data_IF_448362423917
#
_entry.id   IF_448362423917
#
_cell.length_a   1.000
_cell.length_b   1.000
_cell.length_c   1.000
_cell.angle_alpha   90.00
_cell.angle_beta   90.00
_cell.angle_gamma   90.00
#
_symmetry.space_group_name_H-M   'P 1'
#
loop_
_entity.id
_entity.type
_entity.pdbx_description
1 polymer ?
#
# COMPACT_ATOMS: atom_id res chain seq x y z
N UNK A 1 -17.43 -12.22 6.88
CA UNK A 1 -16.31 -13.74 5.92
C UNK A 1 -16.54 -13.22 4.94
N UNK A 2 -17.43 -13.89 4.15
CA UNK A 2 -17.22 -14.10 2.75
C UNK A 2 -17.21 -13.08 1.70
N UNK A 3 -17.16 -11.78 2.05
CA UNK A 3 -16.49 -10.72 1.32
C UNK A 3 -15.46 -10.33 1.40
N UNK A 4 -14.53 -10.67 2.41
CA UNK A 4 -13.43 -10.67 2.86
C UNK A 4 -12.51 -11.33 1.94
N UNK A 5 -13.10 -13.36 2.12
CA UNK A 5 -12.25 -14.08 1.30
C UNK A 5 -12.75 -13.84 -0.37
N UNK A 6 -14.10 -13.27 -0.92
CA UNK A 6 -14.18 -12.90 -1.69
C UNK A 6 -13.18 -11.48 -2.43
N UNK A 7 -13.05 -10.46 -1.59
CA UNK A 7 -11.94 -9.88 -2.27
C UNK A 7 -10.35 -9.85 -2.25
N UNK A 8 -9.90 -11.20 -1.03
CA UNK A 8 -8.71 -11.15 -1.22
C UNK A 8 -8.13 -12.65 -2.22
N UNK A 9 -9.40 -13.17 -3.20
CA UNK A 9 -9.08 -13.75 -4.20
C UNK A 9 -9.48 -13.11 -5.59
N UNK A 10 -9.66 -11.56 -5.63
CA UNK A 10 -8.89 -10.83 -6.87
C UNK A 10 -7.37 -10.60 -6.86
N UNK A 11 -7.90 -11.00 -8.13
CA UNK A 11 -5.90 -11.26 -9.00
C UNK A 11 -6.04 -9.94 -9.13
N UNK A 12 -6.79 -8.95 -9.90
CA UNK A 12 -6.64 -7.81 -10.50
C UNK A 12 -7.31 -6.73 -10.24
N UNK A 13 -7.62 -5.90 -9.26
CA UNK A 13 -7.81 -4.85 -8.68
C UNK A 13 -8.23 -3.73 -9.50
N UNK A 14 -6.77 -3.52 -10.49
CA UNK A 14 -7.06 -2.24 -11.45
C UNK A 14 -8.19 -1.95 -12.02
N UNK A 15 -8.78 -3.43 -12.44
CA UNK A 15 -9.70 -3.54 -13.65
C UNK A 15 -10.98 -2.62 -13.35
N UNK A 16 -10.89 -2.90 -11.48
CA UNK A 16 -12.46 -2.21 -10.96
C UNK A 16 -12.30 -0.50 -11.11
N UNK A 17 -11.43 -0.17 -10.92
CA UNK A 17 -11.01 1.15 -10.54
C UNK A 17 -10.44 2.03 -11.68
N UNK A 18 -10.01 1.35 -12.81
CA UNK A 18 -9.11 2.09 -14.06
C UNK A 18 -9.13 3.61 -14.90
N UNK A 19 -10.37 4.04 -14.07
CA UNK A 19 -10.59 5.99 -14.53
C UNK A 19 -9.84 6.41 -13.76
N UNK A 20 -9.65 5.91 -12.40
CA UNK A 20 -9.19 6.22 -10.70
C UNK A 20 -7.67 6.21 -10.68
N UNK A 21 -7.02 5.57 -11.58
CA UNK A 21 -5.97 5.26 -11.54
C UNK A 21 -5.06 6.63 -12.43
N UNK A 22 -5.60 7.32 -13.26
CA UNK A 22 -4.81 8.59 -13.22
C UNK A 22 -5.22 9.86 -12.69
N UNK A 23 -4.47 10.76 -12.01
CA UNK A 23 -4.68 11.81 -11.22
C UNK A 23 -4.37 12.78 -12.27
N UNK A 24 -4.78 13.84 -12.77
CA UNK A 24 -4.41 14.77 -13.58
C UNK A 24 -5.03 16.43 -13.24
N UNK A 25 -3.94 17.37 -12.52
CA UNK A 25 -4.48 18.73 -12.67
C UNK A 25 -3.51 19.43 -13.48
N UNK A 26 -3.06 21.01 -13.48
CA UNK A 26 -2.58 22.10 -14.55
C UNK A 26 -1.07 21.63 -14.37
N UNK A 27 -0.62 21.17 -12.67
CA UNK A 27 0.53 21.06 -12.36
C UNK A 27 1.34 19.83 -12.28
N UNK A 28 0.63 18.88 -12.17
CA UNK A 28 0.93 17.35 -11.92
C UNK A 28 -0.09 16.31 -12.97
N UNK A 29 0.57 15.57 -12.91
CA UNK A 29 -0.14 13.73 -13.72
C UNK A 29 0.66 12.96 -13.15
N UNK A 30 0.11 12.10 -12.57
CA UNK A 30 0.05 10.85 -12.16
C UNK A 30 -0.68 9.88 -12.26
N UNK A 31 0.18 8.56 -12.55
CA UNK A 31 0.35 7.37 -13.20
C UNK A 31 -0.06 7.00 -11.85
N UNK A 32 -1.07 5.87 -11.62
CA UNK A 32 -1.14 4.90 -10.08
C UNK A 32 -1.15 3.57 -10.99
N UNK A 33 -1.01 2.21 -9.82
CA UNK A 33 -1.09 1.38 -10.40
C UNK A 33 -1.48 0.12 -9.14
N UNK A 34 -1.86 -0.84 -9.01
CA UNK A 34 -2.20 -1.95 -8.14
C UNK A 34 -1.58 -2.75 -8.12
N UNK A 35 -1.04 -3.20 -7.33
CA UNK A 35 -0.49 -5.10 -7.24
C UNK A 35 -0.73 -5.36 -5.69
N UNK A 36 -0.35 -7.09 -5.73
CA UNK A 36 -0.22 -7.63 -4.37
C UNK A 36 1.19 -7.65 -4.20
N UNK A 37 1.65 -7.42 -2.78
CA UNK A 37 3.17 -7.79 -2.63
C UNK A 37 3.93 -8.72 -3.21
N UNK A 38 3.18 -9.86 -3.18
CA UNK A 38 3.70 -11.06 -4.08
C UNK A 38 4.03 -10.90 -5.50
N UNK A 39 3.64 -9.82 -6.01
CA UNK A 39 3.54 -9.47 -7.62
C UNK A 39 4.41 -7.91 -7.63
N UNK A 40 4.84 -6.91 -6.62
CA UNK A 40 5.19 -6.02 -6.90
C UNK A 40 6.83 -6.34 -7.23
N UNK A 41 7.37 -5.20 -7.56
CA UNK A 41 8.75 -5.07 -7.99
C UNK A 41 9.53 -4.82 -6.83
N UNK A 42 10.43 -5.89 -6.13
CA UNK A 42 11.50 -5.50 -4.92
C UNK A 42 11.78 -4.14 -4.64
N UNK A 43 12.61 -3.36 -5.77
CA UNK A 43 12.44 -2.40 -5.51
C UNK A 43 11.62 -1.15 -5.00
N UNK A 44 10.52 -0.98 -5.53
CA UNK A 44 9.42 -0.73 -5.25
C UNK A 44 9.14 -0.94 -3.75
N UNK A 45 8.77 -2.19 -3.43
CA UNK A 45 8.85 -2.47 -1.99
C UNK A 45 9.23 -1.48 -0.88
N UNK A 46 11.23 -1.96 -1.00
CA UNK A 46 11.81 -1.22 -0.30
C UNK A 46 11.70 0.45 -0.79
N UNK A 47 11.57 0.64 -1.67
CA UNK A 47 11.52 2.30 -1.43
C UNK A 47 10.49 2.03 -0.34
N UNK A 48 8.86 1.94 -0.33
CA UNK A 48 7.73 2.15 0.18
C UNK A 48 8.00 2.24 1.77
N UNK A 49 8.87 0.82 2.11
CA UNK A 49 9.43 0.70 3.53
C UNK A 49 10.45 2.15 3.89
N UNK A 50 11.34 2.53 3.16
CA UNK A 50 12.34 3.52 3.51
C UNK A 50 11.76 4.76 3.58
N UNK A 51 10.52 4.76 2.72
CA UNK A 51 9.72 6.04 3.14
C UNK A 51 8.97 6.05 4.22
N UNK A 52 8.35 5.28 4.60
CA UNK A 52 7.69 4.69 5.76
C UNK A 52 8.49 5.37 6.82
N UNK A 53 9.88 4.58 7.11
CA UNK A 53 10.63 4.40 7.94
C UNK A 53 11.26 6.39 8.45
N UNK A 54 11.63 6.76 6.83
CA UNK A 54 11.91 8.25 6.94
C UNK A 54 10.71 9.18 7.54
N UNK A 55 9.50 8.95 7.09
CA UNK A 55 8.40 9.95 7.73
C UNK A 55 7.81 9.43 9.00
N UNK A 56 7.86 8.28 9.39
CA UNK A 56 6.54 7.83 10.74
C UNK A 56 7.92 6.89 11.92
N UNK A 57 9.46 6.79 11.97
CA UNK A 57 10.06 7.06 12.67
C UNK A 57 9.81 7.76 13.73
N UNK A 58 10.29 8.89 13.32
CA UNK A 58 10.24 10.26 14.87
C UNK A 58 8.90 9.76 15.02
N UNK A 59 7.93 10.14 14.80
CA UNK A 59 6.65 9.91 15.47
C UNK A 59 6.44 8.47 16.13
N UNK A 60 6.95 7.30 15.65
CA UNK A 60 6.63 6.31 16.51
C UNK A 60 7.56 6.02 17.60
N UNK A 61 9.08 6.56 17.42
CA UNK A 61 9.67 6.43 18.82
C UNK A 61 8.99 7.70 20.15
N UNK A 62 8.48 8.67 19.56
CA UNK A 62 7.73 9.77 20.67
C UNK A 62 6.50 9.04 21.24
N UNK A 63 5.69 8.21 20.50
CA UNK A 63 4.83 7.59 21.15
C UNK A 63 4.72 6.44 21.86
N UNK A 64 3.61 5.83 22.55
CA UNK A 64 4.33 4.45 23.10
C UNK A 64 4.44 2.91 22.68
N UNK A 65 4.14 3.18 21.26
CA UNK A 65 4.12 1.81 20.70
C UNK A 65 6.13 1.93 20.00
N UNK A 66 7.03 2.82 20.32
CA UNK A 66 7.92 2.78 19.84
C UNK A 66 8.47 2.27 18.01
N UNK A 67 9.23 2.63 17.09
CA UNK A 67 9.45 2.22 16.20
C UNK A 67 10.25 0.80 16.64
N UNK A 68 9.76 0.20 15.28
CA UNK A 68 10.48 -1.55 15.37
C UNK A 68 10.38 -1.58 13.67
N UNK A 69 11.72 -1.97 12.80
CA UNK A 69 11.74 -1.43 11.67
C UNK A 69 11.34 -3.00 11.45
N UNK A 70 11.76 -4.25 11.77
CA UNK A 70 11.69 -5.65 11.73
C UNK A 70 10.03 -5.67 11.62
N UNK A 71 9.30 -5.52 12.90
CA UNK A 71 7.69 -5.63 12.65
C UNK A 71 6.97 -4.89 11.46
N UNK A 72 7.79 -3.51 11.20
CA UNK A 72 7.08 -2.82 10.12
C UNK A 72 7.52 -3.81 8.80
N UNK A 73 8.78 -4.17 8.35
CA UNK A 73 9.14 -5.12 7.38
C UNK A 73 7.95 -6.28 7.29
N UNK A 74 7.85 -7.09 8.32
CA UNK A 74 6.98 -7.88 8.44
C UNK A 74 5.43 -7.60 7.95
N UNK A 75 4.85 -6.64 8.57
CA UNK A 75 3.50 -6.45 8.09
C UNK A 75 3.65 -5.16 6.78
N UNK A 76 4.48 -5.10 6.49
CA UNK A 76 4.63 -4.59 4.82
C UNK A 76 4.45 -5.58 3.88
N UNK A 77 4.87 -6.51 4.55
CA UNK A 77 5.42 -7.91 3.74
C UNK A 77 4.38 -9.29 3.34
N UNK A 78 3.59 -8.64 4.48
CA UNK A 78 2.45 -9.69 4.63
C UNK A 78 1.32 -10.29 3.33
N UNK A 79 1.29 -11.84 3.17
CA UNK A 79 1.01 -12.26 1.78
C UNK A 79 -0.45 -11.47 1.34
N UNK A 80 -1.16 -11.34 2.23
CA UNK A 80 -2.43 -10.28 1.82
C UNK A 80 -2.48 -9.06 1.89
N UNK A 81 -0.76 -8.48 1.73
CA UNK A 81 -0.95 -7.10 1.57
C UNK A 81 -0.85 -6.12 -0.14
N UNK A 82 -2.02 -5.32 -0.37
CA UNK A 82 -1.79 -5.05 -1.31
C UNK A 82 -0.97 -3.55 -1.33
N UNK A 83 -0.68 -2.81 -2.64
CA UNK A 83 0.23 -1.66 -2.93
C UNK A 83 -0.71 -0.89 -4.30
N UNK A 84 -1.07 0.42 -3.66
CA UNK A 84 -1.35 1.30 -4.82
C UNK A 84 -0.17 2.23 -4.57
N UNK A 85 0.40 2.26 -5.66
CA UNK A 85 1.57 3.16 -6.06
C UNK A 85 1.01 4.21 -7.09
N UNK A 86 1.99 5.50 -6.89
CA UNK A 86 1.53 6.89 -7.25
C UNK A 86 3.12 6.85 -8.60
N UNK A 87 2.84 7.12 -9.66
CA UNK A 87 4.45 7.45 -10.12
C UNK A 87 4.13 8.67 -11.26
N UNK A 88 5.24 9.07 -11.63
CA UNK A 88 5.34 9.98 -13.39
C UNK A 88 5.42 9.13 -14.08
N UNK A 89 5.30 10.04 -15.02
CA UNK A 89 5.02 8.99 -16.73
C UNK A 89 6.62 8.87 -16.63
N UNK A 90 7.19 9.36 -15.96
CA UNK A 90 9.43 8.78 -16.21
C UNK A 90 9.64 8.05 -15.23
N UNK A 91 8.47 7.16 -14.57
CA UNK A 91 8.87 5.70 -13.43
C UNK A 91 9.27 6.58 -12.02
N UNK A 92 9.29 7.71 -11.88
CA UNK A 92 9.39 8.61 -10.97
C UNK A 92 8.19 8.16 -9.70
N UNK A 93 8.94 7.36 -8.36
CA UNK A 93 7.90 6.89 -7.18
C UNK A 93 7.86 8.13 -6.67
N UNK A 94 6.25 8.76 -6.29
CA UNK A 94 5.28 9.61 -5.78
C UNK A 94 5.03 9.43 -4.43
N UNK A 95 4.17 8.54 -4.55
CA UNK A 95 3.40 7.80 -2.86
C UNK A 95 2.95 6.31 -3.31
N UNK A 96 2.68 6.27 -2.13
CA UNK A 96 2.15 4.63 -2.05
C UNK A 96 1.70 4.78 -0.75
N UNK A 97 -0.16 3.44 -1.10
CA UNK A 97 -0.95 3.20 -0.08
C UNK A 97 -0.79 1.62 -0.12
N UNK A 98 -0.45 1.01 1.47
CA UNK A 98 -0.21 0.12 1.89
C UNK A 98 -1.59 -0.22 2.62
N UNK A 99 -2.09 -1.19 2.12
CA UNK A 99 -3.73 -2.07 2.75
C UNK A 99 -3.76 -3.30 2.50
N UNK A 100 -4.99 -4.05 3.23
CA UNK A 100 -5.08 -5.20 3.60
C UNK A 100 -6.67 -5.45 3.52
N UNK A 101 -7.22 -6.53 2.47
CA UNK A 101 -8.94 -6.84 3.53
C UNK A 101 -8.97 -8.12 4.44
N UNK A 102 -9.45 -7.32 5.50
CA UNK A 102 -9.10 -8.36 6.96
C UNK A 102 -10.45 -8.41 7.76
N UNK A 103 -10.72 -9.31 8.91
CA UNK A 103 -11.67 -8.68 9.43
C UNK A 103 -11.01 -8.24 10.69
N UNK A 104 -11.46 -6.95 10.97
CA UNK A 104 -11.61 -6.32 12.58
C UNK A 104 -12.56 -6.29 13.37
N UNK A 105 -12.83 -6.97 14.60
CA UNK A 105 -13.75 -6.98 15.43
C UNK A 105 -14.81 -7.89 15.14
N UNK A 106 -15.06 -8.55 14.20
CA UNK A 106 -15.77 -9.32 13.59
C UNK A 106 -16.65 -8.40 12.65
N UNK A 107 -16.20 -7.48 11.57
CA UNK A 107 -16.66 -6.41 10.75
C UNK A 107 -15.35 -6.79 9.58
N UNK A 108 -15.30 -7.10 8.74
CA UNK A 108 -15.16 -6.24 7.09
C UNK A 108 -14.49 -4.99 6.89
N UNK A 109 -13.22 -4.55 7.02
CA UNK A 109 -12.02 -3.68 7.22
C UNK A 109 -11.34 -3.74 6.08
N UNK A 110 -10.66 -2.23 5.58
CA UNK A 110 -9.80 -2.15 4.80
C UNK A 110 -8.84 -1.83 5.77
N UNK A 111 -7.54 -2.46 5.83
CA UNK A 111 -6.89 -2.11 7.00
C UNK A 111 -5.55 -1.63 6.49
N UNK A 112 -4.98 -0.70 6.92
CA UNK A 112 -3.92 0.31 6.07
C UNK A 112 -2.83 0.16 6.93
#
# INVERSE_FOLDING_TARGET
MSSVTSANKLKDMATLCKELLVYRNNELEVEMYIQRVTELDKNVLQWAIDLTERNMKRLYETCAWGWNRDRKVEEMTDEGAWYLIAREKNGTLLAFSHFRFDMDFGDPVLYW
#
